data_IF_265266840616
#
_entry.id   IF_265266840616
#
_cell.length_a   1.000
_cell.length_b   1.000
_cell.length_c   1.000
_cell.angle_alpha   90.00
_cell.angle_beta   90.00
_cell.angle_gamma   90.00
#
_symmetry.space_group_name_H-M   'P 1'
#
loop_
_entity.id
_entity.type
_entity.pdbx_description
1 polymer ?
#
# COMPACT_ATOMS: atom_id res chain seq x y z
N UNK A 1 18.66 3.87 10.37
CA UNK A 1 16.86 3.40 9.98
C UNK A 1 17.07 1.72 9.81
N UNK A 2 15.69 1.04 9.93
CA UNK A 2 15.65 -0.49 10.35
C UNK A 2 15.56 -0.95 9.03
N UNK A 3 15.46 -0.12 8.06
CA UNK A 3 15.00 -0.36 5.98
C UNK A 3 16.08 0.39 5.48
N UNK A 4 17.08 -1.00 5.14
CA UNK A 4 18.15 -0.59 3.82
C UNK A 4 17.07 -0.46 2.64
N UNK A 5 17.22 0.76 1.40
CA UNK A 5 16.75 0.53 0.29
C UNK A 5 16.51 -0.35 -0.49
N UNK A 6 17.41 -1.51 -0.30
CA UNK A 6 16.92 -2.82 -0.70
C UNK A 6 16.34 -3.72 -0.29
N UNK A 7 15.85 -3.86 0.95
CA UNK A 7 14.69 -4.56 2.10
C UNK A 7 13.31 -4.06 1.53
N UNK A 8 12.67 -4.96 1.15
CA UNK A 8 11.11 -5.78 0.91
C UNK A 8 11.23 -6.30 1.80
N UNK A 9 10.16 -5.97 2.73
CA UNK A 9 9.19 -6.84 3.45
C UNK A 9 7.64 -7.32 3.83
N UNK A 10 7.66 -8.65 3.92
CA UNK A 10 6.15 -8.94 3.76
C UNK A 10 6.19 -8.88 5.69
N UNK A 11 5.15 -8.55 6.09
CA UNK A 11 4.58 -8.95 7.85
C UNK A 11 3.95 -10.64 7.71
N UNK A 12 4.69 -11.00 8.62
CA UNK A 12 3.68 -12.28 8.94
C UNK A 12 2.26 -12.43 8.63
N UNK A 13 1.65 -13.19 8.10
CA UNK A 13 0.35 -13.16 7.89
C UNK A 13 -0.10 -12.52 6.73
N UNK A 14 0.53 -12.13 5.53
CA UNK A 14 0.39 -11.14 4.61
C UNK A 14 -0.25 -12.33 3.92
N UNK A 15 -1.39 -12.39 3.06
CA UNK A 15 -1.84 -12.79 1.81
C UNK A 15 -1.92 -12.06 0.51
N UNK A 16 -1.47 -13.32 -0.43
CA UNK A 16 -1.56 -12.02 -1.83
C UNK A 16 -2.88 -13.10 -2.17
N UNK A 17 -3.51 -12.69 -2.67
CA UNK A 17 -5.01 -12.78 -3.25
C UNK A 17 -5.13 -12.71 -4.80
N UNK A 18 -5.66 -13.28 -5.70
CA UNK A 18 -5.87 -12.72 -6.93
C UNK A 18 -6.06 -11.44 -7.34
N UNK A 19 -6.85 -10.21 -6.56
CA UNK A 19 -6.72 -9.00 -6.76
C UNK A 19 -6.50 -8.19 -5.84
N UNK A 20 -6.16 -9.00 -4.80
CA UNK A 20 -6.04 -8.10 -3.43
C UNK A 20 -4.63 -8.56 -2.66
N UNK A 21 -4.18 -7.39 -1.83
CA UNK A 21 -2.95 -8.14 -0.80
C UNK A 21 -3.58 -7.53 0.44
N UNK A 22 -3.60 -8.50 1.32
CA UNK A 22 -4.47 -8.76 2.55
C UNK A 22 -3.02 -8.61 3.65
N UNK A 23 -2.85 -7.85 4.25
CA UNK A 23 -2.30 -7.39 5.52
C UNK A 23 -3.04 -6.99 6.86
N UNK A 24 -2.02 -7.41 8.49
CA UNK A 24 -2.61 -7.02 9.61
C UNK A 24 -1.73 -5.87 9.71
N UNK A 25 -0.68 -5.51 9.41
CA UNK A 25 0.18 -4.32 9.42
C UNK A 25 0.07 -2.93 8.62
N UNK A 26 1.08 -2.16 9.47
CA UNK A 26 0.73 -0.36 8.59
C UNK A 26 1.49 -0.99 7.05
N UNK A 27 1.03 -0.19 6.25
CA UNK A 27 1.72 -0.32 4.99
C UNK A 27 2.69 0.83 4.23
N UNK A 28 3.93 0.59 3.66
CA UNK A 28 4.48 2.12 3.40
C UNK A 28 4.85 1.61 2.21
N UNK A 29 4.33 2.87 1.19
CA UNK A 29 5.33 2.12 -0.19
C UNK A 29 5.88 3.56 -0.46
N UNK A 30 7.06 3.95 -0.77
CA UNK A 30 7.88 4.53 -1.86
C UNK A 30 8.96 4.48 -1.71
N UNK A 31 10.45 5.05 -2.93
CA UNK A 31 10.11 5.77 -4.00
C UNK A 31 10.10 4.94 -5.35
N UNK A 32 9.94 5.83 -5.83
CA UNK A 32 8.85 5.72 -7.23
C UNK A 32 8.00 4.19 -7.73
N UNK A 33 6.90 3.90 -7.14
CA UNK A 33 5.62 3.32 -7.05
C UNK A 33 4.99 3.04 -8.61
N UNK A 34 4.17 2.11 -8.82
CA UNK A 34 3.14 2.23 -9.23
C UNK A 34 2.37 0.79 -8.67
N UNK A 35 0.71 0.54 -8.64
CA UNK A 35 0.44 -0.84 -7.88
C UNK A 35 -1.35 -1.41 -8.52
N UNK A 36 -1.14 -2.52 -8.99
CA UNK A 36 -2.31 -2.96 -10.05
C UNK A 36 -2.66 -4.35 -8.87
N UNK A 37 -2.70 -4.41 -7.50
CA UNK A 37 -3.56 -4.74 -6.85
C UNK A 37 -3.95 -4.11 -6.07
N UNK A 38 -5.53 -4.14 -5.12
CA UNK A 38 -6.03 -3.83 -4.37
C UNK A 38 -4.70 -4.13 -2.91
N UNK A 39 -4.81 -3.07 -1.94
CA UNK A 39 -4.58 -3.59 -1.01
C UNK A 39 -6.04 -3.57 0.72
N UNK A 40 -5.45 -4.47 1.40
CA UNK A 40 -6.28 -4.18 2.23
C UNK A 40 -5.58 -4.42 3.69
N UNK A 41 -5.73 -3.28 4.48
CA UNK A 41 -5.56 -3.42 6.07
C UNK A 41 -6.12 -2.78 7.01
N UNK A 42 -5.35 -3.50 8.21
CA UNK A 42 -6.55 -3.07 9.57
C UNK A 42 -5.48 -2.01 10.20
N UNK A 43 -4.38 -1.19 9.39
CA UNK A 43 -3.65 -0.66 9.91
C UNK A 43 -3.71 0.71 9.17
N UNK A 44 -2.64 1.54 8.73
CA UNK A 44 -2.78 2.33 7.70
C UNK A 44 -1.71 2.15 6.42
N UNK A 45 -2.11 3.51 5.63
CA UNK A 45 -1.31 3.01 4.43
C UNK A 45 -0.48 3.83 3.93
N UNK A 46 0.72 4.04 3.77
CA UNK A 46 1.52 5.55 3.62
C UNK A 46 1.91 5.38 1.81
N UNK A 47 1.87 6.12 1.00
CA UNK A 47 2.51 5.94 -0.52
C UNK A 47 2.85 7.38 -0.60
N UNK A 48 4.32 7.28 -0.86
CA UNK A 48 4.73 8.19 -2.73
C UNK A 48 5.84 8.65 -2.46
N UNK A 49 7.03 8.73 -3.27
CA UNK A 49 7.23 9.06 -4.69
C UNK A 49 7.48 8.03 -5.76
N UNK A 50 7.41 8.50 -7.25
CA UNK A 50 6.52 8.26 -7.93
C UNK A 50 5.16 7.37 -8.31
N UNK A 51 4.94 6.79 -7.29
CA UNK A 51 3.53 5.98 -7.15
C UNK A 51 2.52 6.20 -8.31
N UNK A 52 1.46 5.32 -8.80
CA UNK A 52 0.12 5.38 -10.00
C UNK A 52 -0.62 4.15 -9.40
N UNK A 53 -1.76 3.51 -8.85
CA UNK A 53 -2.00 2.75 -8.15
C UNK A 53 -3.73 2.20 -9.24
N UNK A 54 -3.53 0.94 -9.21
CA UNK A 54 -5.45 0.58 -10.45
C UNK A 54 -5.78 -0.20 -9.04
N UNK A 55 -5.41 -0.92 -8.25
CA UNK A 55 -6.64 -1.53 -7.53
C UNK A 55 -6.75 -0.76 -5.71
N UNK A 56 -7.74 -0.69 -5.24
CA UNK A 56 -8.49 -0.58 -4.57
C UNK A 56 -7.50 -0.77 -3.22
N UNK A 57 -7.60 0.68 -2.55
CA UNK A 57 -6.93 0.73 -1.29
C UNK A 57 -7.95 0.93 0.00
N UNK A 58 -7.86 -0.14 0.88
CA UNK A 58 -9.07 -0.03 2.10
C UNK A 58 -7.81 -0.06 3.46
N UNK A 59 -8.20 0.49 4.23
CA UNK A 59 -7.80 1.05 5.29
C UNK A 59 -8.47 0.79 6.48
N UNK A 60 -8.35 -0.04 7.64
CA UNK A 60 -9.03 0.60 8.88
C UNK A 60 -8.48 1.71 9.57
N UNK A 61 -7.47 2.51 9.05
CA UNK A 61 -7.11 3.72 9.69
C UNK A 61 -7.49 5.29 8.60
N UNK A 62 -6.11 4.95 8.44
CA UNK A 62 -5.62 5.85 7.52
C UNK A 62 -5.03 6.04 6.16
N UNK A 63 -5.62 6.59 5.29
CA UNK A 63 -4.63 6.79 3.53
C UNK A 63 -3.65 7.52 3.45
N UNK A 64 -2.16 7.80 3.28
CA UNK A 64 -1.52 8.95 2.32
C UNK A 64 -1.05 8.47 1.70
N UNK A 65 -1.11 9.31 0.50
CA UNK A 65 -0.76 9.52 -0.95
C UNK A 65 -0.23 10.79 -1.30
N UNK A 66 1.34 10.68 -1.45
CA UNK A 66 1.81 11.74 -2.88
C UNK A 66 3.39 11.46 -2.24
N UNK A 67 4.15 11.24 -3.49
CA UNK A 67 4.07 11.43 -5.02
C UNK A 67 4.34 10.74 -5.91
N UNK A 68 3.97 11.23 -7.11
CA UNK A 68 3.37 12.14 -8.04
C UNK A 68 2.55 11.44 -8.82
N UNK A 69 1.72 10.91 -8.16
CA UNK A 69 0.83 9.67 -8.22
C UNK A 69 -0.35 9.65 -8.55
N UNK A 70 -0.81 8.66 -9.49
CA UNK A 70 -2.46 8.66 -9.71
C UNK A 70 -2.56 7.10 -9.96
N UNK A 71 -3.89 7.38 -8.96
CA UNK A 71 -4.48 6.24 -8.26
C UNK A 71 -5.88 5.45 -8.70
N UNK A 72 -6.54 4.35 -9.72
CA UNK A 72 -7.44 4.64 -10.59
C UNK A 72 -8.22 3.77 -10.27
N UNK A 73 -9.25 3.08 -8.31
CA UNK A 73 -9.67 2.58 -8.27
C UNK A 73 -10.31 3.26 -6.26
N UNK A 74 -11.02 2.68 -5.99
CA UNK A 74 -11.70 2.67 -4.63
C UNK A 74 -10.62 2.79 -4.11
N UNK A 75 -10.75 4.10 -2.89
CA UNK A 75 -10.04 4.74 -1.84
C UNK A 75 -10.81 4.78 -0.52
N UNK A 76 -10.71 4.07 0.36
CA UNK A 76 -11.51 3.68 1.60
C UNK A 76 -10.94 3.68 2.27
N UNK A 77 -11.23 4.37 3.86
CA UNK A 77 -10.57 4.51 5.16
C UNK A 77 -11.85 4.31 6.02
N UNK A 78 -11.59 4.12 7.32
CA UNK A 78 -12.94 4.17 8.16
C UNK A 78 -12.37 3.05 9.72
#
# INVERSE_FOLDING_TARGET
>A
MPFDRKTLVFPDSTRFEEYEIVTDGDVVVSDDVSLGFGIRTKERIFIGERAQIRGNLNADKDIMIDSFSKIGGDVESG
#
